data_IF_032323552503
#
_entry.id   IF_032323552503
#
_cell.length_a   1.000
_cell.length_b   1.000
_cell.length_c   1.000
_cell.angle_alpha   90.00
_cell.angle_beta   90.00
_cell.angle_gamma   90.00
#
_symmetry.space_group_name_H-M   'P 1'
#
loop_
_entity.id
_entity.type
_entity.pdbx_description
1 polymer ?
#
# COMPACT_ATOMS: atom_id res chain seq x y z
N UNK A 1 25.35 25.96 42.89
CA UNK A 1 25.96 24.90 42.43
C UNK A 1 26.93 24.26 41.93
N UNK A 2 27.86 23.24 42.50
CA UNK A 2 28.82 22.35 42.23
C UNK A 2 29.36 22.30 40.98
N UNK A 3 30.22 22.64 40.53
CA UNK A 3 30.04 22.31 39.08
C UNK A 3 30.71 21.12 38.59
N UNK A 4 31.23 20.22 39.24
CA UNK A 4 30.96 18.80 39.62
C UNK A 4 29.94 17.93 39.23
N UNK A 5 28.65 18.66 40.09
CA UNK A 5 27.39 18.08 39.96
C UNK A 5 26.58 17.96 38.78
N UNK A 6 26.56 19.31 38.28
CA UNK A 6 26.15 19.49 36.85
C UNK A 6 26.79 18.89 35.83
N UNK A 7 27.92 18.56 35.84
CA UNK A 7 28.56 18.14 34.50
C UNK A 7 28.34 16.66 34.99
N UNK A 8 27.89 15.89 35.96
CA UNK A 8 27.74 14.41 36.05
C UNK A 8 26.25 14.54 35.33
N UNK A 9 25.17 15.50 35.93
CA UNK A 9 23.95 15.33 35.58
C UNK A 9 23.92 15.57 33.63
N UNK A 10 24.81 16.32 33.54
CA UNK A 10 24.78 16.69 31.44
C UNK A 10 25.40 15.22 30.97
N UNK A 11 26.27 14.64 31.87
CA UNK A 11 26.59 13.50 31.15
C UNK A 11 25.41 12.30 31.65
N UNK A 12 25.32 12.18 32.42
CA UNK A 12 23.72 11.24 32.65
C UNK A 12 22.52 11.59 31.54
N UNK A 13 22.25 12.71 31.24
CA UNK A 13 21.12 13.32 29.96
C UNK A 13 21.59 12.54 28.50
N UNK A 14 22.85 12.74 28.64
CA UNK A 14 23.55 12.30 27.43
C UNK A 14 23.55 10.80 26.89
N UNK A 15 23.80 10.19 28.03
CA UNK A 15 24.09 8.92 27.87
C UNK A 15 22.40 8.32 27.52
N UNK A 16 21.49 8.61 28.37
CA UNK A 16 20.29 7.88 28.02
C UNK A 16 19.67 8.35 26.69
N UNK A 17 20.38 9.98 26.19
CA UNK A 17 19.84 9.94 24.77
C UNK A 17 20.31 9.19 24.07
N UNK A 18 21.68 8.74 24.20
CA UNK A 18 22.35 7.94 23.15
C UNK A 18 21.69 6.45 23.30
N UNK A 19 21.36 5.95 24.20
CA UNK A 19 20.32 4.88 24.34
C UNK A 19 19.00 4.69 23.83
N UNK A 20 18.41 5.84 23.93
CA UNK A 20 17.04 5.52 23.64
C UNK A 20 17.48 5.91 21.89
N UNK A 21 18.43 6.97 21.61
CA UNK A 21 18.40 6.69 19.91
C UNK A 21 18.82 5.80 19.42
N UNK A 22 19.60 4.44 20.23
CA UNK A 22 19.93 3.54 19.74
C UNK A 22 18.88 2.41 19.96
N UNK A 23 18.32 2.12 20.85
CA UNK A 23 17.23 0.93 21.02
C UNK A 23 16.02 1.13 20.59
N UNK A 24 15.54 2.55 20.42
CA UNK A 24 14.47 3.05 19.94
C UNK A 24 13.25 2.40 18.36
N UNK A 25 14.94 2.56 17.59
CA UNK A 25 14.79 2.31 15.89
C UNK A 25 14.49 0.73 16.00
N UNK A 26 14.92 -0.29 16.78
CA UNK A 26 14.98 -2.16 17.28
C UNK A 26 13.60 -2.36 17.37
N UNK A 27 12.79 -1.59 18.04
CA UNK A 27 11.50 -2.26 18.85
C UNK A 27 10.38 -1.94 17.87
N UNK A 28 10.47 -0.99 16.80
CA UNK A 28 9.41 -0.61 15.48
C UNK A 28 10.26 -1.52 14.73
N UNK A 29 9.81 -3.16 14.98
CA UNK A 29 9.48 -4.02 13.88
C UNK A 29 7.94 -4.19 13.49
N UNK A 30 7.79 -2.96 12.37
CA UNK A 30 6.78 -2.93 11.66
C UNK A 30 5.96 -3.97 11.50
N UNK A 31 5.04 -4.72 12.55
CA UNK A 31 4.13 -5.27 12.30
C UNK A 31 3.46 -5.62 10.49
N UNK A 32 3.61 -6.58 9.79
CA UNK A 32 2.91 -6.51 8.43
C UNK A 32 1.41 -6.61 8.63
N UNK A 33 0.90 -5.63 7.66
CA UNK A 33 -0.60 -5.63 7.32
C UNK A 33 -0.65 -7.32 7.77
N UNK A 34 -2.75 -7.32 8.29
CA UNK A 34 -2.55 -8.17 8.58
C UNK A 34 -2.89 -9.44 7.52
N UNK A 35 -3.31 -8.79 6.41
CA UNK A 35 -3.44 -9.31 5.17
C UNK A 35 -2.50 -9.66 4.17
N UNK A 36 -1.30 -9.74 4.71
CA UNK A 36 0.50 -9.85 4.22
C UNK A 36 0.34 -11.45 3.64
N UNK A 37 -0.15 -12.00 5.17
CA UNK A 37 -0.27 -13.26 5.26
C UNK A 37 -1.57 -13.75 4.06
N UNK A 38 -2.13 -13.47 3.61
CA UNK A 38 -3.42 -13.84 2.94
C UNK A 38 -2.88 -13.75 1.41
N UNK A 39 -2.53 -13.12 1.02
CA UNK A 39 -1.69 -13.08 -0.53
C UNK A 39 -0.02 -12.90 -0.62
N UNK A 40 0.10 -13.25 -1.72
CA UNK A 40 1.17 -13.51 -2.40
C UNK A 40 1.76 -11.98 -3.02
N UNK A 41 4.09 -11.65 -2.92
CA UNK A 41 4.19 -10.83 -3.75
C UNK A 41 3.39 -10.73 -5.42
N UNK A 42 3.83 -9.52 -6.01
CA UNK A 42 3.16 -9.65 -7.50
C UNK A 42 4.37 -10.66 -8.08
N UNK A 43 4.19 -11.01 -9.38
CA UNK A 43 5.05 -11.97 -10.07
C UNK A 43 5.91 -10.92 -11.10
N UNK A 44 6.56 -11.00 -11.20
CA UNK A 44 8.08 -10.07 -11.77
C UNK A 44 7.89 -9.45 -12.70
N UNK A 45 6.88 -10.46 -13.82
CA UNK A 45 6.41 -9.93 -15.22
C UNK A 45 5.40 -8.40 -14.81
N UNK A 46 3.98 -9.07 -14.16
CA UNK A 46 3.74 -7.83 -13.27
C UNK A 46 4.19 -6.50 -13.23
N UNK A 47 4.78 -6.92 -11.95
CA UNK A 47 6.02 -5.40 -11.63
C UNK A 47 6.28 -4.62 -12.92
N UNK A 48 7.37 -5.74 -13.75
CA UNK A 48 7.43 -4.77 -14.70
C UNK A 48 6.68 -4.08 -15.44
N UNK A 49 5.72 -5.07 -15.92
CA UNK A 49 4.55 -4.09 -16.71
C UNK A 49 4.10 -3.04 -16.11
N UNK A 50 4.11 -3.14 -14.91
CA UNK A 50 3.54 -1.61 -14.11
C UNK A 50 4.40 -0.64 -13.72
N UNK A 51 6.11 -1.42 -13.66
CA UNK A 51 7.00 0.16 -13.62
C UNK A 51 7.48 0.64 -15.24
N UNK A 52 6.65 0.24 -16.26
CA UNK A 52 6.64 0.44 -17.59
C UNK A 52 5.26 1.24 -18.04
N UNK A 53 3.90 1.23 -17.56
CA UNK A 53 2.89 1.97 -17.66
C UNK A 53 3.24 2.74 -17.01
N UNK A 54 3.26 3.13 -15.77
CA UNK A 54 3.13 3.90 -14.35
C UNK A 54 4.10 5.23 -14.48
N UNK A 55 3.91 6.09 -13.68
CA UNK A 55 4.98 7.67 -13.44
C UNK A 55 5.77 6.74 -12.22
N UNK A 56 6.47 5.84 -12.52
CA UNK A 56 7.65 5.87 -11.45
C UNK A 56 8.86 6.56 -11.42
N UNK A 57 8.90 7.46 -9.96
CA UNK A 57 9.92 8.44 -9.47
C UNK A 57 11.15 7.38 -9.74
N UNK A 58 12.16 7.86 -10.05
CA UNK A 58 13.46 7.88 -9.37
C UNK A 58 13.73 7.34 -8.31
N UNK A 59 13.41 7.77 -7.20
CA UNK A 59 13.68 7.50 -6.08
C UNK A 59 12.98 5.90 -5.10
N UNK A 60 11.96 5.85 -6.40
CA UNK A 60 10.59 4.38 -5.88
C UNK A 60 11.37 3.33 -6.64
N UNK A 61 11.82 3.80 -8.11
CA UNK A 61 12.53 2.48 -8.39
C UNK A 61 13.15 1.74 -8.21
N UNK A 62 13.88 1.94 -7.32
CA UNK A 62 14.86 0.49 -6.66
C UNK A 62 13.35 -0.18 -5.83
N UNK A 63 12.73 0.17 -5.09
CA UNK A 63 11.76 -0.52 -3.91
C UNK A 63 10.67 -0.57 -4.87
N UNK A 64 10.02 -0.28 -6.03
CA UNK A 64 8.73 -0.98 -6.63
C UNK A 64 9.08 -1.43 -8.09
N UNK A 65 10.11 -1.71 -8.32
CA UNK A 65 10.55 -2.48 -9.52
C UNK A 65 11.90 -3.24 -9.63
N UNK A 66 12.57 -3.38 -8.25
CA UNK A 66 13.67 -4.36 -8.62
C UNK A 66 13.21 -4.89 -7.13
N UNK A 67 12.44 -4.70 -6.30
CA UNK A 67 12.71 -5.34 -4.95
C UNK A 67 11.89 -6.59 -5.02
N UNK A 68 12.12 -7.56 -3.91
CA UNK A 68 12.41 -8.68 -3.81
C UNK A 68 10.50 -9.35 -3.48
N UNK A 69 10.10 -8.59 -2.52
CA UNK A 69 8.65 -8.82 -2.00
C UNK A 69 7.74 -7.33 -2.46
N UNK A 70 6.94 -7.45 -3.40
CA UNK A 70 6.63 -6.08 -3.97
C UNK A 70 4.51 -6.20 -4.12
N UNK A 71 3.62 -5.86 -3.20
CA UNK A 71 2.23 -5.86 -3.17
C UNK A 71 1.49 -4.67 -4.14
N UNK A 72 0.79 -5.17 -4.22
CA UNK A 72 -0.59 -4.14 -4.96
C UNK A 72 -0.71 -2.65 -4.68
N UNK A 73 -0.52 -2.72 -3.27
CA UNK A 73 -0.85 -1.23 -2.77
C UNK A 73 0.53 -0.61 -2.68
N UNK A 74 1.41 -0.79 -2.50
CA UNK A 74 2.90 -0.01 -2.57
C UNK A 74 2.70 0.98 -4.20
N UNK A 75 2.04 0.21 -5.01
CA UNK A 75 1.62 1.14 -6.41
C UNK A 75 0.85 1.95 -6.28
N UNK A 76 0.12 2.18 -5.04
CA UNK A 76 -0.95 3.62 -5.13
C UNK A 76 -0.62 4.79 -5.57
N UNK A 77 0.60 5.31 -4.74
CA UNK A 77 1.55 6.29 -5.18
C UNK A 77 1.80 6.61 -6.32
N UNK A 78 2.07 5.57 -7.51
CA UNK A 78 2.34 6.14 -8.79
C UNK A 78 1.55 6.29 -9.52
N UNK A 79 0.36 5.23 -9.28
CA UNK A 79 -1.28 5.08 -9.91
C UNK A 79 -1.69 6.45 -9.53
N UNK A 80 -1.86 7.17 -8.48
CA UNK A 80 -2.09 8.45 -8.23
C UNK A 80 -1.70 9.85 -9.35
N UNK A 81 -0.50 9.54 -9.26
CA UNK A 81 0.81 10.39 -10.31
C UNK A 81 0.06 10.38 -12.14
N UNK A 82 -0.21 9.37 -12.23
CA UNK A 82 -0.39 8.49 -13.66
C UNK A 82 -1.46 9.27 -13.78
N UNK A 83 -2.51 8.71 -13.20
CA UNK A 83 -4.06 9.45 -12.96
C UNK A 83 -4.49 10.32 -12.70
N UNK A 84 -3.83 11.42 -13.00
CA UNK A 84 -4.42 12.73 -11.63
C UNK A 84 -6.13 12.67 -11.64
N UNK A 85 -6.26 13.77 -10.50
CA UNK A 85 -7.85 13.59 -10.40
C UNK A 85 -8.51 14.09 -11.93
N UNK A 86 -9.48 14.13 -12.32
CA UNK A 86 -10.02 14.35 -13.54
C UNK A 86 -10.33 13.12 -14.67
N UNK A 87 -8.69 12.59 -14.37
CA UNK A 87 -8.39 11.95 -15.46
C UNK A 87 -9.63 10.94 -15.97
N UNK A 88 -10.04 10.84 -17.30
CA UNK A 88 -10.98 9.67 -18.09
C UNK A 88 -11.10 8.17 -17.91
N UNK A 89 -11.96 7.34 -17.97
CA UNK A 89 -11.84 5.98 -17.68
C UNK A 89 -10.78 5.14 -18.71
N UNK A 90 -11.40 6.24 -19.77
CA UNK A 90 -10.03 5.22 -20.77
C UNK A 90 -8.69 5.61 -21.50
N UNK A 91 -8.22 6.57 -20.36
CA UNK A 91 -7.02 6.79 -20.01
C UNK A 91 -6.61 5.85 -19.00
N UNK A 92 -7.46 5.46 -18.01
CA UNK A 92 -7.01 4.68 -17.29
C UNK A 92 -7.24 3.14 -17.74
N UNK A 93 -7.90 2.81 -18.47
CA UNK A 93 -8.24 1.34 -19.40
C UNK A 93 -7.06 1.33 -20.37
N UNK A 94 -6.47 2.01 -21.08
CA UNK A 94 -5.38 1.96 -22.09
C UNK A 94 -4.11 1.47 -21.12
N UNK A 95 -4.09 1.55 -20.05
CA UNK A 95 -2.96 1.17 -19.25
C UNK A 95 -3.30 -0.69 -18.17
N UNK A 96 -4.52 -0.11 -18.05
CA UNK A 96 -4.91 -1.12 -16.75
C UNK A 96 -5.76 -2.07 -17.43
N UNK A 97 -6.42 -2.04 -18.35
CA UNK A 97 -7.58 -3.01 -18.34
C UNK A 97 -7.47 -4.62 -18.51
N UNK A 98 -5.65 -5.01 -18.59
CA UNK A 98 -5.76 -6.25 -18.62
C UNK A 98 -5.59 -6.58 -17.03
N UNK A 99 -5.92 -5.53 -16.00
CA UNK A 99 -5.61 -5.80 -14.49
C UNK A 99 -7.35 -5.85 -14.18
N UNK A 100 -8.29 -5.51 -15.02
CA UNK A 100 -9.36 -5.47 -14.42
C UNK A 100 -10.25 -6.52 -13.87
N UNK A 101 -10.67 -6.85 -12.54
CA UNK A 101 -11.50 -7.07 -12.15
C UNK A 101 -12.85 -7.19 -11.93
N UNK A 102 -13.32 -6.20 -11.68
CA UNK A 102 -14.36 -6.11 -11.82
C UNK A 102 -15.12 -4.51 -11.72
N UNK A 103 -16.68 -4.37 -12.20
CA UNK A 103 -16.93 -3.00 -11.96
C UNK A 103 -18.17 -2.86 -11.23
N UNK A 104 -18.59 -1.66 -10.42
CA UNK A 104 -19.65 -1.09 -9.82
C UNK A 104 -20.36 -0.21 -10.29
N UNK A 105 -21.46 -0.38 -10.90
CA UNK A 105 -22.13 0.62 -11.08
C UNK A 105 -22.93 1.49 -10.01
N UNK A 106 -23.42 2.62 -9.43
CA UNK A 106 -23.83 3.16 -8.84
C UNK A 106 -25.17 3.25 -9.72
N UNK A 107 -26.66 3.03 -8.78
CA UNK A 107 -27.89 3.52 -9.24
C UNK A 107 -27.86 4.98 -9.67
N UNK A 108 -28.64 5.36 -11.00
CA UNK A 108 -28.36 6.70 -11.79
C UNK A 108 -27.10 6.71 -12.51
N UNK A 109 -26.17 5.39 -13.25
CA UNK A 109 -25.10 5.82 -13.62
C UNK A 109 -23.54 6.80 -13.69
N UNK A 110 -23.75 7.60 -12.85
CA UNK A 110 -23.21 8.83 -12.52
C UNK A 110 -21.72 8.54 -12.06
N UNK A 111 -22.04 7.41 -11.11
CA UNK A 111 -20.66 7.02 -10.84
C UNK A 111 -20.22 5.54 -10.81
N UNK A 112 -19.23 5.22 -11.26
CA UNK A 112 -18.66 4.20 -11.55
C UNK A 112 -17.10 3.67 -10.62
N UNK A 113 -17.21 2.68 -10.11
CA UNK A 113 -16.29 2.13 -9.32
C UNK A 113 -15.44 0.73 -10.19
N UNK A 114 -14.34 1.38 -10.17
CA UNK A 114 -13.67 -0.33 -11.08
C UNK A 114 -12.57 -0.95 -10.27
N UNK A 115 -12.50 -1.69 -10.06
CA UNK A 115 -11.19 -2.43 -9.43
C UNK A 115 -10.43 -3.02 -10.53
N UNK A 116 -9.21 -3.12 -9.90
CA UNK A 116 -7.81 -3.90 -10.70
C UNK A 116 -7.31 -4.86 -10.02
N UNK A 117 -7.44 -5.83 -9.71
CA UNK A 117 -6.25 -7.21 -9.03
C UNK A 117 -5.25 -7.27 -9.98
N UNK A 118 -4.06 -6.57 -9.86
CA UNK A 118 -2.79 -7.18 -10.38
C UNK A 118 -2.23 -8.67 -10.12
N UNK A 119 -2.94 -8.84 -8.89
CA UNK A 119 -2.25 -10.29 -8.11
C UNK A 119 -3.08 -11.39 -9.26
N UNK A 120 -4.44 -11.12 -8.76
CA UNK A 120 -5.39 -12.22 -9.24
C UNK A 120 -5.93 -13.16 -8.34
N UNK A 121 -5.46 -12.90 -6.69
CA UNK A 121 -5.87 -13.31 -5.68
C UNK A 121 -7.39 -12.83 -4.70
N UNK A 122 -7.42 -11.68 -5.25
CA UNK A 122 -8.92 -11.08 -4.96
C UNK A 122 -8.78 -10.53 -3.58
N UNK A 123 -7.72 -10.68 -3.06
CA UNK A 123 -7.16 -10.43 -1.48
C UNK A 123 -7.04 -8.64 -1.68
N UNK A 124 -6.04 -8.11 -2.66
CA UNK A 124 -5.83 -6.79 -2.72
C UNK A 124 -6.21 -6.19 -4.21
N UNK A 125 -7.42 -5.55 -4.26
CA UNK A 125 -7.88 -4.45 -5.78
C UNK A 125 -7.50 -3.07 -5.22
N UNK A 126 -6.79 -2.47 -6.51
CA UNK A 126 -7.02 -0.39 -6.67
C UNK A 126 -8.51 -0.80 -7.11
N UNK A 127 -8.94 -0.18 -6.55
CA UNK A 127 -10.09 1.05 -6.62
C UNK A 127 -10.07 2.14 -7.03
N UNK A 128 -10.41 2.48 -8.10
CA UNK A 128 -10.90 3.81 -8.89
C UNK A 128 -12.04 3.97 -9.04
N UNK A 129 -12.20 5.02 -8.75
CA UNK A 129 -13.90 5.89 -8.42
C UNK A 129 -13.55 7.18 -9.58
N UNK A 130 -15.08 6.42 -10.31
CA UNK A 130 -14.93 7.59 -11.39
C UNK A 130 -16.58 8.73 -11.56
N UNK A 131 -16.61 9.55 -11.33
CA UNK A 131 -17.82 10.34 -10.95
C UNK A 131 -17.79 11.18 -12.36
N UNK A 132 -19.31 11.36 -13.00
CA UNK A 132 -19.30 11.53 -14.69
C UNK A 132 -18.31 11.65 -15.21
N UNK A 133 -17.93 10.04 -15.62
CA UNK A 133 -16.98 9.35 -16.19
C UNK A 133 -15.59 10.20 -15.92
N UNK A 134 -15.54 10.97 -14.94
CA UNK A 134 -13.79 11.39 -14.31
C UNK A 134 -13.46 10.71 -13.51
N UNK A 135 -12.08 10.31 -13.46
CA UNK A 135 -11.42 10.08 -12.32
C UNK A 135 -11.34 11.08 -10.21
N UNK A 136 -12.27 10.61 -10.27
CA UNK A 136 -12.57 11.14 -8.53
C UNK A 136 -11.46 10.60 -6.99
N UNK A 137 -11.54 9.31 -7.21
CA UNK A 137 -10.51 8.78 -6.28
C UNK A 137 -9.81 7.83 -6.39
N UNK A 138 -8.59 7.57 -6.17
CA UNK A 138 -7.75 5.98 -6.05
C UNK A 138 -7.63 5.79 -4.67
N UNK A 139 -8.00 4.19 -4.43
CA UNK A 139 -7.81 3.68 -3.25
C UNK A 139 -7.43 2.34 -3.44
N UNK A 140 -6.80 1.78 -2.39
CA UNK A 140 -7.03 -0.11 -2.29
C UNK A 140 -8.32 -0.25 -1.49
N UNK A 141 -8.90 -1.17 -2.03
CA UNK A 141 -9.86 -1.52 -0.98
C UNK A 141 -9.10 -3.23 -0.51
N UNK A 142 -9.11 -3.81 0.64
CA UNK A 142 -8.90 -5.46 1.42
C UNK A 142 -10.07 -5.70 0.95
N UNK A 143 -10.86 -6.84 -0.04
CA UNK A 143 -12.45 -7.07 -0.43
C UNK A 143 -12.43 -7.90 0.69
N UNK A 144 -11.90 -8.55 1.17
CA UNK A 144 -12.74 -9.48 2.76
C UNK A 144 -12.88 -8.56 3.55
N UNK A 145 -12.78 -7.65 3.88
CA UNK A 145 -13.13 -6.57 5.20
C UNK A 145 -14.41 -5.73 4.53
N UNK A 146 -14.54 -5.74 3.20
CA UNK A 146 -15.50 -4.75 3.01
C UNK A 146 -16.94 -5.76 2.48
N UNK A 147 -16.64 -7.03 2.28
CA UNK A 147 -17.35 -8.19 1.94
C UNK A 147 -18.28 -8.77 3.43
N UNK A 148 -17.17 -8.80 4.42
CA UNK A 148 -17.09 -9.67 5.59
C UNK A 148 -16.70 -9.12 6.55
N UNK A 149 -17.06 -7.84 7.53
CA UNK A 149 -15.91 -7.10 8.38
C UNK A 149 -15.65 -8.13 9.60
N UNK A 150 -14.30 -8.38 9.40
CA UNK A 150 -13.66 -8.78 10.60
C UNK A 150 -13.03 -10.05 9.75
N UNK A 151 -13.35 -10.36 9.04
CA UNK A 151 -12.78 -11.53 8.59
C UNK A 151 -11.33 -11.83 8.36
N UNK A 152 -10.65 -10.51 7.63
CA UNK A 152 -9.46 -10.36 7.84
C UNK A 152 -8.97 -10.86 8.80
N UNK A 153 -9.27 -9.94 9.81
CA UNK A 153 -8.60 -10.13 11.35
C UNK A 153 -8.25 -11.61 11.59
N UNK A 154 -9.56 -12.37 11.40
CA UNK A 154 -10.31 -13.70 11.33
C UNK A 154 -9.10 -14.98 10.60
N UNK A 155 -8.65 -14.20 9.21
CA UNK A 155 -7.97 -15.39 8.33
C UNK A 155 -6.80 -15.28 8.50
N UNK A 156 -6.02 -13.85 8.90
CA UNK A 156 -4.68 -13.61 9.70
C UNK A 156 -4.18 -14.09 10.79
N UNK A 157 -5.33 -14.30 12.00
CA UNK A 157 -5.29 -15.14 13.29
C UNK A 157 -5.11 -16.76 13.10
N UNK A 158 -5.82 -17.01 12.29
CA UNK A 158 -6.28 -18.42 11.71
C UNK A 158 -4.72 -18.83 10.92
N UNK A 159 -4.11 -18.26 9.73
CA UNK A 159 -3.12 -18.71 9.50
C UNK A 159 -1.60 -18.33 9.61
N UNK A 160 -1.75 -17.30 10.96
CA UNK A 160 -0.70 -17.30 12.13
C UNK A 160 -0.83 -18.39 13.22
N UNK A 161 -1.93 -19.02 13.06
CA UNK A 161 -2.15 -20.78 14.08
C UNK A 161 -1.31 -21.99 13.37
N UNK A 162 -1.11 -21.75 11.68
CA UNK A 162 -1.01 -22.82 11.71
C UNK A 162 0.04 -22.93 10.92
N UNK A 163 0.75 -21.91 10.94
CA UNK A 163 2.66 -22.17 10.85
C UNK A 163 3.30 -21.93 12.20
#
# INVERSE_FOLDING_TARGET
>A
MNKKKTLFIVFIILTICCVAFLVIPKFQQKKEPPWYSLTSPLEQSVVNDLCEKLDIRVGERKSLCSGEEIYADEFLGAIRRTFPKGSSYEMVQDKLSDYQSRIVKQEGGYNLNVFYDFRGDEVIEISINFQYNELFRVGSTQNYDDWFPGQIKYLTEEAQKNN
#
